data_IF_899752655507
#
_entry.id   IF_899752655507
#
_cell.length_a   1.000
_cell.length_b   1.000
_cell.length_c   1.000
_cell.angle_alpha   90.00
_cell.angle_beta   90.00
_cell.angle_gamma   90.00
#
_symmetry.space_group_name_H-M   'P 1'
#
loop_
_entity.id
_entity.type
_entity.pdbx_description
1 polymer ?
#
# COMPACT_ATOMS: atom_id res chain seq x y z
N UNK A 1 7.87 19.49 -17.56
CA UNK A 1 8.59 20.79 -17.38
C UNK A 1 9.67 21.29 -18.42
N UNK A 2 9.46 21.59 -19.76
CA UNK A 2 10.22 21.98 -20.83
C UNK A 2 11.81 22.74 -20.16
N UNK A 3 12.78 22.77 -20.29
CA UNK A 3 14.08 22.95 -19.55
C UNK A 3 14.34 24.44 -19.66
N UNK A 4 14.32 24.90 -18.46
CA UNK A 4 15.28 26.66 -18.74
C UNK A 4 16.73 25.99 -18.21
N UNK A 5 17.63 25.58 -19.51
CA UNK A 5 18.81 25.28 -19.26
C UNK A 5 19.87 26.57 -19.24
N UNK A 6 20.42 26.75 -17.69
CA UNK A 6 21.76 27.24 -17.38
C UNK A 6 21.33 28.84 -17.40
N UNK A 7 19.94 28.97 -15.94
CA UNK A 7 19.82 30.11 -15.46
C UNK A 7 21.22 30.14 -13.85
N UNK A 8 22.21 30.84 -13.73
CA UNK A 8 23.01 31.41 -12.69
C UNK A 8 22.04 31.62 -11.72
N UNK A 9 22.05 30.88 -10.72
CA UNK A 9 20.91 31.57 -9.39
C UNK A 9 21.85 31.66 -8.37
N UNK A 10 21.42 32.74 -7.67
CA UNK A 10 22.19 33.50 -6.33
C UNK A 10 21.08 33.40 -5.75
N UNK A 11 21.62 32.62 -4.15
CA UNK A 11 20.77 31.92 -3.40
C UNK A 11 21.39 33.38 -2.20
N UNK A 12 19.96 33.92 -1.93
CA UNK A 12 20.12 35.13 -0.77
C UNK A 12 20.13 35.00 0.49
N UNK A 13 20.52 33.80 0.95
CA UNK A 13 20.89 33.11 2.41
C UNK A 13 22.47 32.96 2.48
N UNK A 14 22.74 32.18 1.60
CA UNK A 14 24.73 31.77 2.07
C UNK A 14 25.18 32.58 0.75
N UNK A 15 24.79 33.75 -0.31
CA UNK A 15 25.21 34.31 -1.57
C UNK A 15 26.12 33.52 -2.69
N UNK A 16 25.60 32.16 -2.59
CA UNK A 16 26.42 31.17 -3.29
C UNK A 16 25.67 31.34 -4.62
N UNK A 17 27.01 31.65 -5.98
CA UNK A 17 26.09 31.35 -7.51
C UNK A 17 26.55 29.64 -7.70
N UNK A 18 25.67 29.10 -8.23
CA UNK A 18 26.41 28.29 -9.20
C UNK A 18 24.52 27.93 -10.05
N UNK A 19 24.52 27.01 -11.08
CA UNK A 19 23.91 26.56 -11.94
C UNK A 19 22.33 26.03 -11.11
N UNK A 20 21.74 26.09 -11.83
CA UNK A 20 20.07 25.54 -11.13
C UNK A 20 19.94 24.38 -11.53
N UNK A 21 19.69 23.49 -10.15
CA UNK A 21 19.35 22.22 -10.42
C UNK A 21 18.33 21.77 -9.11
N UNK A 22 18.47 20.23 -8.45
CA UNK A 22 16.84 20.20 -7.88
C UNK A 22 17.22 20.69 -6.52
N UNK A 23 18.28 20.62 -5.95
CA UNK A 23 18.30 21.68 -4.59
C UNK A 23 17.95 23.14 -4.32
N UNK A 24 17.58 23.65 -5.48
CA UNK A 24 16.84 24.82 -5.22
C UNK A 24 15.26 24.88 -5.27
N UNK A 25 14.84 26.06 -4.79
CA UNK A 25 13.55 26.32 -4.67
C UNK A 25 13.14 27.47 -6.25
N UNK A 26 11.84 27.07 -7.08
CA UNK A 26 12.14 28.23 -8.04
C UNK A 26 11.13 28.99 -7.47
N UNK A 27 11.21 30.40 -7.47
CA UNK A 27 9.99 31.13 -6.76
C UNK A 27 9.46 31.75 -7.95
N UNK A 28 7.93 31.30 -8.00
CA UNK A 28 6.98 31.84 -8.88
C UNK A 28 6.82 33.28 -8.95
N UNK A 29 8.14 34.07 -8.28
CA UNK A 29 7.42 35.68 -8.78
C UNK A 29 8.10 36.32 -9.44
N UNK A 30 8.91 35.48 -10.34
CA UNK A 30 9.92 36.10 -11.62
C UNK A 30 11.14 36.77 -11.07
N UNK A 31 11.71 36.84 -9.47
CA UNK A 31 12.50 37.56 -9.22
C UNK A 31 13.88 36.98 -9.22
N UNK A 32 15.06 37.43 -9.40
CA UNK A 32 16.55 37.27 -9.66
C UNK A 32 17.18 36.07 -8.41
N UNK A 33 16.45 36.03 -7.11
CA UNK A 33 17.24 35.38 -6.05
C UNK A 33 16.45 34.50 -6.16
N UNK A 34 17.12 33.60 -5.87
CA UNK A 34 16.79 31.96 -5.57
C UNK A 34 17.27 31.69 -4.10
N UNK A 35 16.46 30.30 -3.99
CA UNK A 35 17.33 29.91 -2.65
C UNK A 35 17.39 28.08 -2.82
N UNK A 36 18.39 27.96 -2.27
CA UNK A 36 18.68 26.58 -1.71
C UNK A 36 17.75 26.08 -0.91
N UNK A 37 17.32 24.39 -1.43
CA UNK A 37 16.42 23.67 -0.28
C UNK A 37 17.13 23.86 1.22
N UNK A 38 18.36 23.80 1.21
CA UNK A 38 18.91 23.02 2.72
C UNK A 38 18.92 25.03 3.37
N UNK A 39 19.48 25.77 2.64
CA UNK A 39 19.29 27.03 2.91
C UNK A 39 18.10 27.60 3.80
N UNK A 40 16.74 27.50 2.82
CA UNK A 40 15.27 27.73 3.30
C UNK A 40 15.09 26.58 4.64
N UNK A 41 15.30 25.60 4.71
CA UNK A 41 15.54 24.77 5.80
C UNK A 41 16.14 25.11 7.36
N UNK A 42 17.54 25.84 6.99
CA UNK A 42 18.14 26.09 7.68
C UNK A 42 17.18 27.64 8.59
N UNK A 43 16.67 28.81 7.48
CA UNK A 43 16.08 29.92 7.74
C UNK A 43 14.94 29.45 8.30
N UNK A 44 13.98 28.42 7.93
CA UNK A 44 12.71 28.29 8.58
C UNK A 44 12.76 27.29 9.74
N UNK A 45 14.31 27.00 10.16
CA UNK A 45 14.59 25.97 11.83
C UNK A 45 14.45 27.52 12.85
N UNK A 46 15.70 28.31 11.95
CA UNK A 46 15.56 29.48 12.94
C UNK A 46 14.76 30.79 13.45
N UNK A 47 13.85 30.71 12.70
CA UNK A 47 12.59 31.29 12.56
C UNK A 47 11.58 31.00 13.58
N UNK A 48 11.59 29.31 13.54
CA UNK A 48 10.79 28.56 14.41
C UNK A 48 11.21 28.59 15.86
N UNK A 49 12.63 28.40 15.84
CA UNK A 49 13.23 28.13 17.18
C UNK A 49 13.42 29.64 18.11
N UNK A 50 13.60 30.58 17.11
CA UNK A 50 13.08 32.32 18.25
C UNK A 50 11.89 32.19 18.51
N UNK A 51 10.60 31.94 17.76
CA UNK A 51 9.37 31.97 18.03
C UNK A 51 9.16 31.15 19.30
N UNK A 52 9.45 29.77 19.15
CA UNK A 52 9.28 28.86 20.24
C UNK A 52 9.90 29.37 21.43
N UNK A 53 11.50 29.67 21.76
CA UNK A 53 11.84 30.41 22.15
C UNK A 53 11.19 31.46 23.38
N UNK A 54 10.94 32.23 22.39
CA UNK A 54 9.41 33.93 22.79
C UNK A 54 8.73 33.38 23.60
N UNK A 55 8.00 32.44 22.99
CA UNK A 55 6.67 31.49 23.45
C UNK A 55 6.84 30.53 24.94
N UNK A 56 8.07 29.92 25.15
CA UNK A 56 8.78 29.11 26.05
C UNK A 56 8.69 30.02 27.56
N UNK A 57 9.58 31.44 26.86
CA UNK A 57 10.05 32.67 28.15
C UNK A 57 8.88 32.92 28.67
N UNK A 58 7.38 32.80 27.88
CA UNK A 58 5.86 33.37 28.52
C UNK A 58 5.00 31.95 28.82
N UNK A 59 5.71 30.82 28.52
CA UNK A 59 4.48 29.63 29.37
C UNK A 59 5.52 28.54 30.31
N UNK A 60 5.80 29.18 31.49
CA UNK A 60 6.65 28.27 32.10
C UNK A 60 6.69 26.45 32.47
N UNK A 61 6.20 26.40 31.17
CA UNK A 61 6.17 24.57 31.87
C UNK A 61 6.08 23.84 30.25
N UNK A 62 7.36 23.03 29.79
CA UNK A 62 6.83 22.41 28.77
C UNK A 62 8.22 22.35 27.61
N UNK A 63 9.45 21.93 28.02
CA UNK A 63 10.29 22.24 27.11
C UNK A 63 9.59 21.30 25.85
N UNK A 64 9.94 22.25 24.72
CA UNK A 64 9.83 21.93 23.17
C UNK A 64 11.56 21.25 23.21
N UNK A 65 11.39 20.39 23.01
CA UNK A 65 13.08 19.60 22.78
C UNK A 65 13.53 20.40 21.37
N UNK A 66 14.66 20.84 21.15
CA UNK A 66 14.91 19.96 19.62
C UNK A 66 14.98 19.65 18.56
N UNK A 67 14.96 18.38 18.88
CA UNK A 67 14.32 17.18 18.22
C UNK A 67 12.92 17.21 17.99
N UNK A 68 11.67 17.59 18.72
CA UNK A 68 10.93 17.93 18.04
C UNK A 68 10.36 18.92 17.43
N UNK A 69 11.47 19.81 16.99
CA UNK A 69 11.34 21.02 16.37
C UNK A 69 11.80 20.32 14.49
N UNK A 70 12.83 19.85 14.83
CA UNK A 70 13.68 18.93 14.03
C UNK A 70 12.67 18.30 12.82
N UNK A 71 11.97 17.40 14.30
CA UNK A 71 11.11 16.31 13.10
C UNK A 71 10.14 16.92 12.78
N UNK A 72 9.24 17.78 13.75
CA UNK A 72 8.61 18.86 12.63
C UNK A 72 8.82 19.34 11.33
N UNK A 73 9.95 20.11 10.97
CA UNK A 73 10.45 20.15 10.38
C UNK A 73 10.82 19.28 9.31
N UNK A 74 11.29 18.02 9.34
CA UNK A 74 11.15 17.18 9.03
C UNK A 74 9.74 16.41 8.18
N UNK A 75 8.78 16.67 8.90
CA UNK A 75 7.57 16.57 8.61
C UNK A 75 7.22 17.18 7.62
N UNK A 76 7.55 18.56 7.63
CA UNK A 76 6.78 19.72 6.75
C UNK A 76 7.25 19.57 5.24
N UNK A 77 8.53 19.17 5.18
CA UNK A 77 9.58 18.87 4.00
C UNK A 77 9.53 17.37 2.99
N UNK A 78 8.69 16.29 3.65
CA UNK A 78 8.91 15.53 3.66
C UNK A 78 7.98 15.02 2.09
N UNK A 79 8.45 15.09 1.11
CA UNK A 79 7.48 15.07 -0.28
C UNK A 79 6.54 13.36 0.01
N UNK A 80 6.92 12.35 0.48
CA UNK A 80 5.86 10.93 0.14
C UNK A 80 5.91 11.27 1.83
N UNK A 81 5.49 12.06 2.82
CA UNK A 81 4.85 11.56 4.17
C UNK A 81 3.53 10.80 4.47
N UNK A 82 3.18 10.69 3.29
CA UNK A 82 1.70 9.92 3.12
C UNK A 82 2.00 8.02 3.15
N UNK A 83 3.51 7.84 2.82
CA UNK A 83 3.45 6.47 3.13
C UNK A 83 3.49 5.80 4.46
N UNK A 84 3.73 6.32 5.18
CA UNK A 84 3.89 5.93 7.05
C UNK A 84 2.21 6.41 7.48
N UNK A 85 1.99 7.40 6.76
CA UNK A 85 0.29 7.86 7.52
C UNK A 85 -0.48 7.08 7.91
N UNK A 86 -1.57 6.38 8.40
CA UNK A 86 -2.50 5.99 8.22
C UNK A 86 -3.56 6.93 8.04
N UNK A 87 -4.10 7.19 7.18
CA UNK A 87 -5.13 8.90 6.43
C UNK A 87 -6.21 8.07 6.83
N UNK A 88 -6.92 8.96 7.46
CA UNK A 88 -8.23 8.23 8.41
C UNK A 88 -9.26 8.27 6.40
N UNK A 89 -10.40 7.17 6.93
CA UNK A 89 -11.38 7.58 5.85
C UNK A 89 -12.02 8.73 5.89
N UNK A 90 -12.23 9.01 6.56
CA UNK A 90 -13.14 10.68 6.59
C UNK A 90 -11.77 11.76 6.32
N UNK A 91 -10.42 11.91 6.26
CA UNK A 91 -9.65 12.56 5.24
C UNK A 91 -9.40 12.14 4.13
N UNK A 92 -9.15 11.02 3.13
CA UNK A 92 -9.64 10.99 2.00
C UNK A 92 -11.18 11.18 1.34
N UNK A 93 -11.99 11.08 1.90
CA UNK A 93 -13.07 11.58 1.19
C UNK A 93 -13.17 13.48 1.70
N UNK A 94 -12.71 13.65 2.04
CA UNK A 94 -12.73 15.47 2.25
C UNK A 94 -11.39 15.40 1.51
N UNK A 95 -10.42 15.20 1.13
CA UNK A 95 -9.62 15.37 0.13
C UNK A 95 -9.99 14.56 -1.34
N UNK A 96 -11.12 14.50 -1.54
CA UNK A 96 -11.56 14.87 -2.65
C UNK A 96 -11.85 16.05 -3.44
N UNK A 97 -11.41 16.48 -4.31
CA UNK A 97 -11.70 18.03 -4.78
C UNK A 97 -13.20 18.05 -5.38
N UNK A 98 -13.95 16.94 -6.05
CA UNK A 98 -15.14 17.46 -6.26
C UNK A 98 -16.43 17.43 -5.46
N UNK A 99 -16.00 16.41 -3.82
CA UNK A 99 -17.03 16.01 -3.57
C UNK A 99 -17.39 16.78 -1.92
N UNK A 100 -15.86 17.65 -1.77
CA UNK A 100 -16.66 18.25 -0.43
C UNK A 100 -16.93 18.15 0.93
N UNK A 101 -17.50 19.16 1.26
CA UNK A 101 -17.60 18.44 2.84
C UNK A 101 -18.82 18.25 2.98
N UNK A 102 -20.45 18.76 2.19
CA UNK A 102 -21.39 18.73 1.99
C UNK A 102 -21.74 17.20 2.01
N UNK A 103 -21.33 16.53 1.34
CA UNK A 103 -21.66 14.60 1.19
C UNK A 103 -20.96 13.82 1.97
N UNK A 104 -20.02 14.72 3.06
CA UNK A 104 -19.45 14.04 4.29
C UNK A 104 -20.54 13.36 4.80
N UNK A 105 -21.37 14.09 5.61
CA UNK A 105 -22.58 13.50 6.37
C UNK A 105 -23.30 12.48 6.30
N UNK A 106 -23.85 12.51 4.72
CA UNK A 106 -25.13 11.38 4.39
C UNK A 106 -24.53 10.05 3.64
N UNK A 107 -23.03 10.22 3.59
CA UNK A 107 -22.01 9.14 2.76
C UNK A 107 -21.43 8.13 3.57
N UNK A 108 -20.59 9.33 4.68
CA UNK A 108 -19.75 8.63 5.80
C UNK A 108 -20.02 8.09 7.02
N UNK A 109 -21.29 8.25 7.36
CA UNK A 109 -21.73 8.13 8.57
C UNK A 109 -22.12 6.82 8.87
N UNK A 110 -23.19 6.40 8.14
CA UNK A 110 -23.41 4.94 7.83
C UNK A 110 -22.65 3.90 7.79
N UNK A 111 -20.84 4.85 6.84
CA UNK A 111 -20.27 3.64 6.09
C UNK A 111 -19.07 3.81 7.21
N UNK A 112 -19.09 4.29 8.28
CA UNK A 112 -18.24 4.07 9.40
C UNK A 112 -18.44 3.57 10.47
N UNK A 113 -19.80 3.63 11.13
CA UNK A 113 -20.92 2.50 11.48
C UNK A 113 -20.86 1.41 11.34
N UNK A 114 -20.85 1.25 9.66
CA UNK A 114 -20.70 -0.28 9.21
C UNK A 114 -19.36 -0.69 9.21
N UNK A 115 -18.12 -0.36 9.18
CA UNK A 115 -16.79 -0.79 9.35
C UNK A 115 -16.33 -0.69 10.71
N UNK A 116 -16.97 0.04 11.46
CA UNK A 116 -16.69 0.40 13.34
C UNK A 116 -17.12 -0.90 13.69
N UNK A 117 -18.47 -1.39 13.26
CA UNK A 117 -19.11 -2.39 13.60
C UNK A 117 -18.54 -3.83 13.36
N UNK A 118 -17.65 -3.49 12.10
CA UNK A 118 -16.77 -4.99 11.83
C UNK A 118 -15.61 -5.01 12.27
N UNK A 119 -15.35 -3.81 13.44
CA UNK A 119 -14.24 -3.81 14.06
C UNK A 119 -12.71 -3.26 13.65
N UNK A 120 -13.44 -2.54 12.11
CA UNK A 120 -12.23 -1.49 11.43
C UNK A 120 -12.32 -0.71 11.98
N UNK A 121 -11.16 -0.04 13.01
CA UNK A 121 -11.15 1.51 13.68
C UNK A 121 -11.04 2.43 11.88
N UNK A 122 -12.04 2.86 12.11
CA UNK A 122 -12.18 3.84 10.75
C UNK A 122 -12.07 5.74 11.88
N UNK A 123 -12.53 5.10 12.94
CA UNK A 123 -12.14 6.47 13.89
C UNK A 123 -10.66 6.72 14.17
N UNK A 124 -9.85 5.60 14.02
CA UNK A 124 -8.07 5.39 14.68
C UNK A 124 -7.66 6.98 14.12
N UNK A 125 -7.19 7.62 15.57
CA UNK A 125 -6.18 8.33 15.73
C UNK A 125 -5.87 9.59 14.40
N UNK A 126 -7.16 10.38 14.96
CA UNK A 126 -7.42 11.95 14.67
C UNK A 126 -6.23 12.77 15.10
N UNK A 127 -5.88 12.47 16.29
CA UNK A 127 -5.11 13.56 17.35
C UNK A 127 -4.13 13.12 17.78
N UNK A 128 -3.73 11.84 17.58
CA UNK A 128 -2.44 11.98 18.78
C UNK A 128 -0.58 11.38 18.02
N UNK A 129 -0.49 11.15 17.22
CA UNK A 129 0.69 10.62 16.62
C UNK A 129 1.63 10.96 15.22
N UNK A 130 0.69 11.82 14.79
CA UNK A 130 1.86 12.64 13.57
C UNK A 130 2.42 14.21 14.55
N UNK A 131 3.97 14.27 14.28
CA UNK A 131 4.41 15.59 14.32
C UNK A 131 3.45 16.95 13.74
N UNK A 132 2.95 17.67 14.40
CA UNK A 132 2.09 18.72 14.06
C UNK A 132 3.27 19.75 12.90
N UNK A 133 2.80 20.56 12.38
CA UNK A 133 3.62 21.34 11.40
C UNK A 133 3.87 22.59 12.02
N UNK A 134 5.12 22.84 12.10
CA UNK A 134 5.92 23.93 12.66
C UNK A 134 4.90 24.84 13.17
N UNK A 135 4.68 25.92 13.81
CA UNK A 135 4.34 27.28 13.69
C UNK A 135 3.87 28.28 12.57
N UNK A 136 5.40 28.07 12.50
CA UNK A 136 5.94 28.86 10.82
C UNK A 136 6.25 27.92 9.49
N UNK A 137 5.29 28.13 8.80
CA UNK A 137 5.38 26.94 7.87
C UNK A 137 5.57 27.38 6.44
N UNK A 138 5.68 28.42 5.79
CA UNK A 138 6.20 29.47 4.94
C UNK A 138 6.96 30.90 5.01
N UNK A 139 7.92 31.04 4.44
CA UNK A 139 8.60 32.22 4.00
C UNK A 139 8.31 33.09 3.42
N UNK A 140 8.62 34.48 3.31
CA UNK A 140 7.80 35.45 2.10
C UNK A 140 9.54 36.02 1.57
N UNK A 141 9.39 36.01 0.23
CA UNK A 141 10.39 36.78 -0.63
C UNK A 141 11.14 37.63 -0.18
N UNK A 142 12.06 38.15 0.06
CA UNK A 142 12.58 39.41 0.45
C UNK A 142 12.42 40.68 -0.20
N UNK A 143 12.48 40.21 -1.65
CA UNK A 143 12.16 41.15 -2.67
C UNK A 143 10.64 41.41 -2.98
N UNK A 144 10.09 40.82 -3.17
CA UNK A 144 8.67 40.84 -3.61
C UNK A 144 7.71 40.67 -2.77
N UNK A 145 8.07 40.00 -1.62
CA UNK A 145 6.89 39.89 -0.33
C UNK A 145 5.84 38.63 -0.61
N UNK A 146 6.05 38.20 -1.18
CA UNK A 146 5.11 36.87 -1.92
C UNK A 146 5.48 35.39 -0.85
N UNK A 147 4.51 34.79 -1.08
CA UNK A 147 4.78 33.46 0.17
C UNK A 147 5.56 32.17 -1.14
N UNK A 148 6.41 31.78 -0.45
CA UNK A 148 7.11 30.50 -1.21
C UNK A 148 5.68 29.07 -1.55
N UNK A 149 5.51 28.82 -2.18
CA UNK A 149 4.75 27.69 -2.44
C UNK A 149 4.94 26.26 -2.00
N UNK A 150 4.57 25.62 -1.12
CA UNK A 150 4.54 24.31 -0.37
C UNK A 150 5.20 23.67 -1.39
N UNK A 151 4.61 23.10 -2.46
CA UNK A 151 4.60 22.58 -3.64
C UNK A 151 6.43 22.06 -4.03
N UNK A 152 6.90 23.53 -4.10
CA UNK A 152 8.55 23.89 -4.34
C UNK A 152 9.58 23.34 -3.17
N UNK A 153 8.90 22.70 -1.86
CA UNK A 153 9.68 22.51 -1.13
C UNK A 153 10.36 21.44 -0.73
N UNK A 154 9.14 20.63 -1.22
CA UNK A 154 8.86 19.00 -0.79
C UNK A 154 10.28 18.30 -1.32
N UNK A 155 11.15 17.73 -0.46
CA UNK A 155 12.15 16.61 -0.76
C UNK A 155 11.49 15.44 -1.30
N UNK A 156 11.80 15.16 -2.69
CA UNK A 156 11.31 13.63 -3.34
C UNK A 156 12.52 13.30 -3.89
N UNK A 157 13.19 11.85 -3.35
CA UNK A 157 13.78 11.18 -4.28
C UNK A 157 14.14 11.46 -5.76
N UNK A 158 15.28 11.52 -6.46
CA UNK A 158 15.21 11.20 -8.15
C UNK A 158 14.09 9.73 -8.31
N UNK A 159 14.38 8.80 -7.35
CA UNK A 159 13.85 7.44 -8.16
C UNK A 159 12.50 7.52 -8.60
N UNK A 160 12.36 7.47 -9.92
CA UNK A 160 11.07 6.95 -10.62
C UNK A 160 9.84 6.12 -10.41
N UNK A 161 10.76 4.85 -9.46
CA UNK A 161 9.89 3.77 -8.94
C UNK A 161 9.31 4.41 -7.62
N UNK A 162 9.85 4.80 -6.83
CA UNK A 162 9.16 5.42 -5.49
C UNK A 162 7.96 6.54 -5.96
N UNK A 163 8.40 7.37 -7.01
CA UNK A 163 7.27 8.16 -7.10
C UNK A 163 6.17 7.62 -7.89
N UNK A 164 6.57 6.32 -8.77
CA UNK A 164 5.22 5.90 -9.25
C UNK A 164 4.42 4.91 -7.71
N UNK A 165 5.15 4.42 -7.19
CA UNK A 165 4.66 3.90 -6.07
C UNK A 165 3.53 4.82 -5.13
N UNK A 166 4.03 5.87 -4.63
CA UNK A 166 3.59 7.31 -4.12
C UNK A 166 2.58 7.56 -4.89
N UNK A 167 2.18 7.58 -6.16
CA UNK A 167 1.21 8.29 -7.09
C UNK A 167 0.09 6.92 -7.56
N UNK A 168 0.39 5.51 -7.22
CA UNK A 168 0.04 4.32 -7.13
C UNK A 168 -1.11 4.39 -5.78
N UNK A 169 -0.15 4.92 -5.05
CA UNK A 169 -0.92 4.95 -3.36
C UNK A 169 -1.99 5.63 -3.78
N UNK A 170 -1.54 7.10 -4.32
CA UNK A 170 -2.94 8.07 -4.41
C UNK A 170 -3.75 7.79 -5.17
N UNK A 171 -3.72 6.86 -6.48
CA UNK A 171 -4.57 6.34 -7.00
C UNK A 171 -5.77 5.27 -6.32
N UNK A 172 -4.78 4.56 -5.55
CA UNK A 172 -5.67 3.71 -5.06
C UNK A 172 -6.63 4.19 -3.87
N UNK A 173 -6.06 5.27 -2.90
CA UNK A 173 -6.82 6.55 -2.30
C UNK A 173 -8.43 6.67 -2.94
N UNK A 174 -7.84 7.24 -3.97
CA UNK A 174 -9.08 8.30 -4.86
C UNK A 174 -10.29 6.68 -5.78
N UNK A 175 -9.27 6.00 -5.80
CA UNK A 175 -10.34 4.91 -6.45
C UNK A 175 -11.15 4.51 -5.19
N UNK A 176 -10.85 4.22 -4.09
CA UNK A 176 -11.65 3.22 -3.15
C UNK A 176 -12.44 4.92 -2.57
N UNK A 177 -12.09 6.08 -2.60
CA UNK A 177 -13.27 6.67 -1.87
C UNK A 177 -14.54 6.72 -2.94
N UNK A 178 -14.21 6.69 -4.52
CA UNK A 178 -14.76 6.53 -5.50
C UNK A 178 -15.95 5.60 -5.23
N UNK A 179 -15.68 4.60 -5.04
CA UNK A 179 -16.20 3.04 -4.44
C UNK A 179 -17.17 3.07 -3.84
N UNK A 180 -16.42 4.15 -2.10
CA UNK A 180 -17.19 3.72 -1.23
C UNK A 180 -18.93 4.87 -1.71
N UNK A 181 -18.59 6.12 -2.49
CA UNK A 181 -19.51 6.37 -2.46
C UNK A 181 -20.57 6.48 -3.45
N UNK A 182 -20.25 5.21 -4.24
CA UNK A 182 -20.71 4.01 -5.10
C UNK A 182 -21.50 2.83 -4.14
N UNK A 183 -21.13 2.87 -3.20
CA UNK A 183 -21.77 1.57 -2.44
C UNK A 183 -22.92 1.66 -1.85
N UNK A 184 -23.65 2.52 -1.94
CA UNK A 184 -25.61 2.80 -1.27
C UNK A 184 -26.16 2.48 -2.50
N UNK A 185 -25.57 2.58 -3.58
CA UNK A 185 -26.93 2.54 -4.88
C UNK A 185 -26.20 1.04 -5.51
N UNK A 186 -24.87 0.14 -4.96
CA UNK A 186 -24.87 -1.24 -5.69
C UNK A 186 -25.34 -2.00 -5.01
N UNK A 187 -25.40 -3.19 -5.33
CA UNK A 187 -25.82 -4.10 -4.49
C UNK A 187 -24.61 -5.24 -4.49
N UNK A 188 -24.12 -4.79 -3.01
CA UNK A 188 -22.91 -5.48 -2.31
C UNK A 188 -22.61 -6.33 -2.46
N UNK A 189 -23.97 -7.60 -1.97
CA UNK A 189 -24.06 -9.17 -2.38
C UNK A 189 -23.57 -9.43 -3.81
N UNK A 190 -24.48 -8.90 -4.64
CA UNK A 190 -23.58 -9.11 -5.80
C UNK A 190 -22.66 -9.18 -6.43
N UNK A 191 -22.02 -7.85 -5.97
CA UNK A 191 -20.67 -7.45 -6.82
C UNK A 191 -20.31 -8.43 -5.93
N UNK A 192 -20.09 -8.63 -4.60
CA UNK A 192 -19.13 -9.63 -4.07
C UNK A 192 -19.09 -10.86 -4.57
N UNK A 193 -20.45 -11.10 -4.95
CA UNK A 193 -20.65 -12.71 -5.59
C UNK A 193 -20.33 -12.16 -7.06
N UNK A 194 -20.30 -11.82 -7.57
CA UNK A 194 -19.49 -11.44 -8.98
C UNK A 194 -17.96 -11.44 -9.40
N UNK A 195 -17.64 -10.94 -8.06
CA UNK A 195 -16.09 -10.64 -7.86
C UNK A 195 -15.57 -11.77 -7.27
N UNK A 196 -16.38 -12.74 -6.74
CA UNK A 196 -15.80 -14.24 -5.91
C UNK A 196 -15.75 -14.92 -7.41
N UNK A 197 -16.96 -15.34 -8.40
CA UNK A 197 -16.97 -16.03 -9.62
C UNK A 197 -16.07 -15.58 -10.62
N UNK A 198 -15.90 -13.74 -10.60
CA UNK A 198 -14.35 -13.36 -11.62
C UNK A 198 -13.01 -14.09 -11.18
N UNK A 199 -12.76 -14.23 -10.19
CA UNK A 199 -11.75 -14.48 -9.23
C UNK A 199 -11.72 -16.07 -9.58
N UNK A 200 -12.18 -16.74 -9.25
CA UNK A 200 -12.32 -18.00 -9.67
C UNK A 200 -11.77 -18.49 -10.54
N UNK A 201 -12.54 -18.07 -11.73
CA UNK A 201 -12.40 -17.98 -13.41
C UNK A 201 -10.84 -17.71 -13.64
N UNK A 202 -10.07 -16.96 -13.24
CA UNK A 202 -9.06 -16.61 -13.22
C UNK A 202 -8.44 -17.92 -12.68
N UNK A 203 -8.01 -18.57 -11.69
CA UNK A 203 -7.39 -19.90 -11.19
C UNK A 203 -7.73 -20.98 -11.72
N UNK A 204 -9.25 -21.47 -12.12
CA UNK A 204 -9.57 -22.56 -12.17
C UNK A 204 -10.57 -22.36 -13.69
N UNK A 205 -9.75 -23.55 -14.55
CA UNK A 205 -10.46 -24.29 -15.76
C UNK A 205 -11.91 -24.54 -15.15
N UNK A 206 -13.03 -23.87 -16.46
CA UNK A 206 -14.02 -24.29 -16.25
C UNK A 206 -14.34 -25.57 -16.29
N UNK A 207 -14.03 -26.56 -16.98
CA UNK A 207 -14.09 -28.33 -16.22
C UNK A 207 -13.89 -28.55 -14.63
N UNK A 208 -13.14 -27.25 -13.71
CA UNK A 208 -12.65 -27.96 -12.46
C UNK A 208 -14.11 -26.95 -11.75
N UNK A 209 -13.92 -26.27 -12.03
CA UNK A 209 -15.12 -24.77 -11.91
C UNK A 209 -16.40 -25.57 -11.73
N UNK A 210 -17.35 -25.84 -12.82
CA UNK A 210 -18.11 -26.73 -12.59
C UNK A 210 -18.79 -27.78 -12.03
N UNK A 211 -17.55 -28.90 -11.99
CA UNK A 211 -17.30 -29.65 -10.61
C UNK A 211 -17.34 -28.81 -9.35
N UNK A 212 -16.41 -27.63 -9.23
CA UNK A 212 -16.29 -27.64 -7.76
C UNK A 212 -17.32 -26.59 -7.21
N UNK A 213 -18.30 -26.28 -8.74
CA UNK A 213 -19.37 -25.46 -8.49
C UNK A 213 -20.84 -26.47 -8.08
N UNK A 214 -21.12 -27.54 -8.68
CA UNK A 214 -21.88 -28.34 -8.71
C UNK A 214 -22.83 -28.31 -9.57
N UNK A 215 -22.37 -27.49 -11.10
CA UNK A 215 -23.04 -26.97 -12.10
C UNK A 215 -22.85 -27.16 -13.28
N UNK A 216 -24.15 -27.59 -13.93
CA UNK A 216 -23.38 -27.57 -15.27
C UNK A 216 -22.72 -26.91 -16.32
N UNK A 217 -22.55 -25.27 -16.16
CA UNK A 217 -21.98 -24.17 -16.49
C UNK A 217 -21.37 -23.53 -16.06
N UNK A 218 -20.46 -22.54 -16.30
CA UNK A 218 -20.15 -21.26 -15.14
C UNK A 218 -21.27 -20.10 -15.25
N UNK A 219 -21.78 -19.89 -16.63
CA UNK A 219 -22.16 -18.58 -17.38
C UNK A 219 -23.63 -18.80 -17.09
N UNK A 220 -24.23 -20.43 -16.10
CA UNK A 220 -25.56 -20.31 -15.23
C UNK A 220 -25.42 -19.36 -13.99
N UNK A 221 -24.52 -19.06 -13.62
CA UNK A 221 -24.04 -18.66 -12.48
C UNK A 221 -23.83 -16.78 -12.63
N UNK A 222 -23.84 -16.18 -13.69
CA UNK A 222 -23.79 -15.02 -14.18
C UNK A 222 -25.47 -14.69 -14.50
N UNK A 223 -26.28 -15.34 -14.68
CA UNK A 223 -27.57 -15.33 -14.84
C UNK A 223 -27.99 -15.41 -13.20
N UNK A 224 -28.00 -15.98 -12.21
CA UNK A 224 -28.13 -16.48 -10.97
C UNK A 224 -27.64 -14.95 -10.06
N UNK A 225 -26.05 -14.88 -10.61
CA UNK A 225 -26.07 -13.60 -9.98
C UNK A 225 -26.32 -12.24 -10.69
N UNK A 226 -27.43 -12.43 -11.70
CA UNK A 226 -27.60 -10.95 -12.11
C UNK A 226 -28.67 -10.36 -11.36
N UNK A 227 -29.94 -11.01 -9.64
CA UNK A 227 -30.41 -10.62 -9.20
C UNK A 227 -30.62 -11.37 -7.79
N UNK A 228 -30.73 -11.41 -6.88
CA UNK A 228 -31.00 -11.18 -5.58
C UNK A 228 -31.90 -12.85 -5.77
N UNK A 229 -32.89 -12.82 -5.83
CA UNK A 229 -33.47 -14.26 -5.62
C UNK A 229 -32.82 -15.49 -6.48
N UNK A 230 -31.83 -14.91 -7.39
CA UNK A 230 -30.91 -16.24 -8.22
C UNK A 230 -29.73 -16.41 -7.67
N UNK A 231 -29.44 -15.55 -6.64
CA UNK A 231 -28.05 -16.10 -5.79
C UNK A 231 -28.85 -17.50 -4.55
N UNK A 232 -29.91 -16.23 -4.09
CA UNK A 232 -30.67 -16.88 -3.21
C UNK A 232 -30.81 -18.78 -3.89
N UNK A 233 -30.98 -19.04 -4.31
CA UNK A 233 -31.47 -20.02 -5.49
C UNK A 233 -30.07 -21.40 -5.72
N UNK A 234 -28.88 -20.31 -5.76
CA UNK A 234 -27.71 -21.27 -5.65
C UNK A 234 -27.38 -22.15 -4.66
N UNK A 235 -26.85 -23.30 -4.63
CA UNK A 235 -26.50 -24.10 -3.31
C UNK A 235 -25.71 -23.27 -2.16
N UNK A 236 -25.88 -23.86 -1.08
CA UNK A 236 -25.11 -23.17 -0.02
C UNK A 236 -23.73 -23.59 -0.12
N UNK A 237 -23.63 -24.72 -0.33
CA UNK A 237 -22.56 -25.17 -1.08
C UNK A 237 -21.42 -24.74 -1.40
N UNK A 238 -22.07 -24.13 -3.05
CA UNK A 238 -20.98 -23.37 -3.83
C UNK A 238 -21.33 -21.35 -3.26
N UNK A 239 -22.15 -21.00 -3.15
CA UNK A 239 -22.26 -19.88 -2.39
C UNK A 239 -20.97 -19.40 -1.14
N UNK A 240 -20.82 -20.64 0.00
CA UNK A 240 -19.64 -20.42 1.11
C UNK A 240 -18.46 -20.53 -0.31
N UNK A 241 -18.25 -21.34 -1.64
CA UNK A 241 -16.80 -21.00 -2.36
C UNK A 241 -16.97 -19.85 -2.71
N UNK A 242 -17.87 -19.16 -3.29
CA UNK A 242 -18.09 -18.16 -4.34
C UNK A 242 -17.70 -16.53 -3.50
N UNK A 243 -18.71 -16.69 -1.95
CA UNK A 243 -18.24 -15.67 -1.04
C UNK A 243 -17.06 -15.92 -0.11
N UNK A 244 -16.16 -17.05 -0.19
CA UNK A 244 -15.40 -17.17 0.55
C UNK A 244 -13.95 -16.62 -0.18
N UNK A 245 -14.21 -17.28 -1.34
CA UNK A 245 -12.79 -16.79 -2.35
C UNK A 245 -12.36 -15.80 -2.18
N UNK A 246 -12.55 -14.52 -2.33
CA UNK A 246 -12.34 -13.33 -2.01
C UNK A 246 -11.70 -13.36 -0.63
N UNK A 247 -12.23 -13.59 0.04
CA UNK A 247 -11.98 -13.43 1.49
C UNK A 247 -11.05 -14.57 1.84
N UNK A 248 -10.51 -15.13 1.41
CA UNK A 248 -9.69 -16.70 1.49
C UNK A 248 -8.12 -15.57 1.07
N UNK A 249 -8.49 -14.91 -0.56
CA UNK A 249 -7.58 -14.34 -0.90
C UNK A 249 -7.09 -12.78 0.13
N UNK A 250 -8.16 -12.61 0.64
CA UNK A 250 -7.74 -11.13 1.40
C UNK A 250 -7.06 -11.63 2.74
N UNK A 251 -6.92 -12.90 3.22
CA UNK A 251 -6.39 -12.96 4.08
C UNK A 251 -5.20 -14.01 3.78
N UNK A 252 -4.87 -13.93 2.71
CA UNK A 252 -3.88 -14.39 1.84
C UNK A 252 -2.91 -13.05 1.64
N UNK A 253 -3.47 -12.12 1.19
CA UNK A 253 -2.65 -10.96 0.86
C UNK A 253 -2.28 -10.04 2.32
N UNK A 254 -3.12 -9.93 3.23
CA UNK A 254 -2.99 -9.32 4.61
C UNK A 254 -2.68 -10.04 5.66
N UNK A 255 -1.83 -8.76 6.54
CA UNK A 255 -1.33 -9.33 7.67
C UNK A 255 -3.02 -9.06 8.89
N UNK A 256 -3.90 -9.06 8.52
CA UNK A 256 -5.23 -9.02 9.29
C UNK A 256 -5.41 -10.25 10.15
N UNK A 257 -5.54 -10.00 11.33
CA UNK A 257 -6.17 -11.45 11.99
C UNK A 257 -7.09 -12.30 11.87
N UNK A 258 -7.88 -11.40 11.77
CA UNK A 258 -9.66 -11.46 11.09
C UNK A 258 -9.51 -12.25 9.82
N UNK A 259 -8.71 -11.55 8.82
CA UNK A 259 -8.94 -12.27 7.81
C UNK A 259 -7.62 -13.49 7.59
N UNK A 260 -6.69 -13.43 8.40
CA UNK A 260 -5.66 -14.66 8.55
C UNK A 260 -6.76 -16.00 8.88
N UNK A 261 -7.71 -15.92 9.92
CA UNK A 261 -8.18 -16.99 10.08
C UNK A 261 -9.27 -18.09 9.09
N UNK A 262 -9.65 -16.94 8.22
CA UNK A 262 -10.06 -17.39 6.98
C UNK A 262 -8.99 -18.15 6.26
N UNK A 263 -8.04 -18.54 6.14
CA UNK A 263 -6.96 -18.83 5.87
C UNK A 263 -7.67 -20.64 5.69
N UNK A 264 -8.28 -21.17 6.67
CA UNK A 264 -9.06 -22.18 6.92
C UNK A 264 -10.06 -23.07 5.00
N UNK A 265 -10.14 -21.86 4.79
CA UNK A 265 -11.36 -21.98 3.42
C UNK A 265 -11.62 -23.05 2.57
N UNK A 266 -9.45 -22.54 2.18
CA UNK A 266 -8.85 -23.41 1.28
C UNK A 266 -9.03 -24.97 1.91
N UNK A 267 -8.78 -25.42 3.26
CA UNK A 267 -9.01 -27.20 3.09
C UNK A 267 -10.44 -27.32 3.16
N UNK A 268 -11.43 -26.05 3.06
CA UNK A 268 -12.75 -26.62 2.87
C UNK A 268 -12.91 -27.17 1.51
N UNK A 269 -12.70 -26.06 0.55
CA UNK A 269 -12.69 -26.21 -0.87
C UNK A 269 -11.96 -27.39 -1.07
N UNK A 270 -10.82 -28.08 -0.90
CA UNK A 270 -10.31 -29.04 -1.08
C UNK A 270 -10.75 -30.47 -0.55
N UNK A 271 -11.51 -30.33 0.26
CA UNK A 271 -12.52 -31.59 0.98
C UNK A 271 -13.73 -31.60 0.73
N UNK A 272 -14.21 -30.64 -0.40
CA UNK A 272 -15.45 -30.75 -1.13
C UNK A 272 -14.84 -31.40 -2.79
N UNK A 273 -13.57 -31.13 -2.79
CA UNK A 273 -12.88 -32.06 -4.74
C UNK A 273 -13.05 -33.27 -4.01
N UNK A 274 -13.12 -33.80 -3.04
CA UNK A 274 -12.84 -35.27 -2.23
C UNK A 274 -13.72 -36.47 -2.86
N UNK A 275 -15.07 -36.19 -3.51
CA UNK A 275 -16.63 -36.53 -3.43
C UNK A 275 -16.21 -37.14 -4.59
N UNK A 276 -15.55 -36.69 -5.97
CA UNK A 276 -15.30 -37.25 -6.85
C UNK A 276 -14.08 -37.98 -7.27
N UNK A 277 -14.08 -39.23 -8.23
CA UNK A 277 -13.35 -39.98 -8.67
C UNK A 277 -12.83 -39.82 -9.85
N UNK A 278 -12.40 -38.50 -10.46
CA UNK A 278 -11.88 -37.50 -11.52
C UNK A 278 -10.54 -37.11 -11.33
N UNK A 279 -10.02 -37.92 -12.37
CA UNK A 279 -8.18 -37.61 -12.14
C UNK A 279 -7.69 -36.14 -12.29
N UNK A 280 -8.78 -35.32 -12.95
CA UNK A 280 -8.73 -33.93 -12.66
C UNK A 280 -8.77 -33.31 -11.63
N UNK A 281 -9.79 -33.54 -10.73
CA UNK A 281 -10.01 -33.21 -9.47
C UNK A 281 -8.59 -33.48 -8.60
N UNK A 282 -8.41 -34.67 -8.85
CA UNK A 282 -7.07 -34.99 -7.52
C UNK A 282 -6.15 -34.41 -7.95
N UNK A 283 -5.94 -33.75 -9.04
CA UNK A 283 -4.64 -32.94 -9.62
C UNK A 283 -5.27 -31.46 -8.87
N UNK A 284 -6.70 -31.02 -9.16
CA UNK A 284 -6.50 -29.86 -8.42
C UNK A 284 -6.64 -29.61 -6.70
N UNK A 285 -6.77 -30.77 -6.56
CA UNK A 285 -6.72 -30.94 -4.77
C UNK A 285 -5.26 -30.52 -4.34
N UNK A 286 -4.62 -31.67 -5.21
CA UNK A 286 -3.04 -31.51 -5.14
C UNK A 286 -2.56 -30.46 -4.98
N UNK A 287 -2.60 -29.46 -6.18
CA UNK A 287 -2.52 -27.98 -6.09
C UNK A 287 -2.67 -27.51 -4.81
N UNK A 288 -4.19 -27.26 -4.48
CA UNK A 288 -4.48 -26.47 -3.63
C UNK A 288 -4.04 -27.11 -1.73
N UNK A 289 -3.60 -28.34 -1.70
CA UNK A 289 -2.93 -28.77 -0.64
C UNK A 289 -1.17 -28.51 -0.74
N UNK A 290 -0.76 -28.11 -1.94
CA UNK A 290 0.91 -27.84 -2.04
C UNK A 290 0.97 -26.40 -1.97
N UNK A 291 -0.14 -25.67 -2.79
CA UNK A 291 -0.24 -24.05 -2.64
C UNK A 291 -0.26 -23.96 -0.90
N UNK A 292 -1.45 -24.71 0.38
CA UNK A 292 -1.27 -24.34 1.70
C UNK A 292 0.13 -24.68 2.32
N UNK A 293 0.79 -25.98 2.02
CA UNK A 293 1.92 -26.17 2.24
C UNK A 293 3.04 -24.91 2.33
N UNK A 294 3.11 -24.39 0.76
CA UNK A 294 3.79 -23.21 0.38
C UNK A 294 3.96 -22.41 1.34
N UNK A 295 1.66 -22.12 1.85
CA UNK A 295 1.85 -20.37 2.37
C UNK A 295 1.98 -20.82 4.00
N UNK A 296 2.51 -22.32 4.16
CA UNK A 296 2.34 -22.53 5.95
C UNK A 296 3.87 -21.96 5.82
N UNK A 297 4.93 -22.60 5.10
CA UNK A 297 6.26 -22.52 4.61
C UNK A 297 6.46 -20.80 4.97
N UNK A 298 6.08 -20.26 3.86
CA UNK A 298 6.03 -19.14 3.78
C UNK A 298 5.73 -17.93 5.53
N UNK A 299 4.82 -18.39 5.67
CA UNK A 299 4.31 -17.73 7.34
C UNK A 299 5.14 -17.83 8.56
N UNK A 300 6.07 -19.54 8.65
CA UNK A 300 6.74 -20.16 9.83
C UNK A 300 8.12 -19.44 9.26
N UNK A 301 8.36 -19.52 7.83
CA UNK A 301 9.84 -19.22 7.92
C UNK A 301 10.34 -17.75 7.23
N UNK A 302 9.55 -17.66 6.10
CA UNK A 302 10.08 -16.76 5.23
C UNK A 302 9.73 -15.05 5.70
N UNK A 303 8.06 -14.94 6.38
CA UNK A 303 8.25 -14.03 6.91
C UNK A 303 8.69 -13.29 8.79
N UNK A 304 8.83 -14.69 9.65
CA UNK A 304 9.95 -14.13 10.09
C UNK A 304 11.17 -13.13 10.05
N UNK A 305 12.13 -13.84 8.71
CA UNK A 305 12.90 -13.57 8.07
C UNK A 305 12.87 -12.46 7.48
N UNK A 306 12.03 -11.87 7.07
CA UNK A 306 11.52 -10.92 6.18
C UNK A 306 11.19 -9.51 7.02
N UNK A 307 10.75 -9.83 8.49
CA UNK A 307 10.37 -9.21 9.58
C UNK A 307 11.73 -8.44 10.39
N UNK A 308 12.58 -9.62 10.59
CA UNK A 308 14.10 -9.21 10.85
C UNK A 308 14.75 -8.26 9.99
N UNK A 309 14.56 -8.63 8.53
CA UNK A 309 15.06 -8.03 7.93
C UNK A 309 14.46 -6.51 7.30
N UNK A 310 13.58 -6.10 7.43
CA UNK A 310 12.57 -5.29 8.29
C UNK A 310 13.32 -4.10 9.49
N UNK A 311 13.11 -4.89 10.05
CA UNK A 311 13.90 -4.32 11.74
C UNK A 311 14.73 -3.97 11.38
N UNK A 312 16.25 -4.37 10.69
CA UNK A 312 17.23 -3.83 10.59
C UNK A 312 16.87 -2.59 9.72
N UNK A 313 16.35 -2.42 9.17
CA UNK A 313 15.96 -1.20 7.73
C UNK A 313 15.44 -0.15 8.39
N UNK A 314 14.32 -0.16 9.43
CA UNK A 314 14.03 0.34 9.98
C UNK A 314 15.10 1.24 11.30
N UNK A 315 15.80 0.33 11.96
CA UNK A 315 16.85 0.85 13.20
C UNK A 315 17.91 1.24 12.11
N UNK A 316 18.55 1.10 11.07
CA UNK A 316 19.17 1.53 10.41
C UNK A 316 18.39 3.61 9.87
N UNK A 317 16.92 3.56 9.56
CA UNK A 317 17.05 4.66 8.98
C UNK A 317 16.62 5.53 10.40
N UNK A 318 15.95 5.25 11.41
CA UNK A 318 15.68 5.79 12.74
C UNK A 318 14.79 6.83 12.51
N UNK A 319 13.55 6.69 11.78
CA UNK A 319 12.93 7.26 11.34
C UNK A 319 12.09 8.17 11.99
N UNK A 320 12.22 9.95 11.65
CA UNK A 320 11.89 10.96 12.26
C UNK A 320 10.46 11.22 13.19
N UNK A 321 9.55 10.26 12.98
CA UNK A 321 8.28 10.11 12.72
C UNK A 321 8.03 8.79 14.24
N UNK A 322 9.39 8.28 14.36
CA UNK A 322 8.80 7.23 15.84
C UNK A 322 9.75 7.90 16.84
N UNK A 323 8.90 7.79 17.73
CA UNK A 323 9.26 8.18 19.36
C UNK A 323 10.46 7.36 19.65
N UNK A 324 11.85 7.80 20.35
CA UNK A 324 12.42 7.27 21.24
C UNK A 324 12.44 8.29 22.16
N UNK A 325 11.25 7.78 23.13
CA UNK A 325 11.39 8.89 24.29
C UNK A 325 12.69 8.22 25.63
N UNK A 326 13.45 9.46 25.42
CA UNK A 326 14.68 8.53 25.80
C UNK A 326 14.91 8.55 27.54
N UNK A 327 13.80 8.39 27.77
CA UNK A 327 13.36 7.91 28.94
C UNK A 327 12.66 6.24 29.34
N UNK A 328 12.26 5.91 28.25
CA UNK A 328 11.49 4.82 28.32
C UNK A 328 12.67 3.67 27.02
N UNK A 329 13.18 2.65 27.37
CA UNK A 329 14.12 1.69 26.51
C UNK A 329 13.33 1.58 25.18
N UNK A 330 13.25 2.25 24.13
CA UNK A 330 13.37 2.20 23.06
C UNK A 330 12.92 1.30 22.23
N UNK A 331 13.19 -0.23 23.16
CA UNK A 331 12.35 -1.25 22.56
C UNK A 331 11.37 -0.91 22.76
N UNK A 332 10.16 -0.51 23.73
CA UNK A 332 8.84 -0.72 24.07
C UNK A 332 8.15 -0.64 23.05
N UNK A 333 8.15 0.34 22.17
CA UNK A 333 8.13 1.03 21.32
C UNK A 333 8.02 0.15 20.28
N UNK A 334 8.99 -0.17 19.54
CA UNK A 334 9.28 -1.10 18.31
C UNK A 334 8.83 -2.61 19.07
N UNK A 335 8.50 -3.14 20.33
CA UNK A 335 8.16 -4.19 20.86
C UNK A 335 6.50 -4.26 20.51
N UNK A 336 5.54 -2.79 20.39
CA UNK A 336 4.47 -3.12 19.99
C UNK A 336 4.14 -3.09 18.38
N UNK A 337 4.98 -3.26 17.89
CA UNK A 337 4.93 -3.10 16.34
C UNK A 337 6.21 -4.66 16.25
N UNK A 338 5.87 -5.29 16.71
CA UNK A 338 6.37 -6.68 17.14
C UNK A 338 5.98 -7.37 16.10
N UNK A 339 6.77 -7.89 14.68
CA UNK A 339 6.38 -8.96 13.58
C UNK A 339 5.32 -7.83 12.97
N UNK A 340 5.37 -7.04 12.62
CA UNK A 340 5.13 -5.81 11.94
C UNK A 340 5.55 -4.79 11.17
N UNK A 341 7.38 -4.93 11.20
CA UNK A 341 8.14 -3.90 11.05
C UNK A 341 8.19 -3.46 9.49
N UNK A 342 7.71 -4.53 8.52
CA UNK A 342 7.49 -3.71 7.06
C UNK A 342 6.25 -2.85 6.87
N UNK A 343 5.57 -2.43 7.89
CA UNK A 343 4.13 -1.36 7.51
C UNK A 343 4.35 -0.28 8.39
N UNK A 344 6.01 0.22 9.09
CA UNK A 344 6.10 1.31 9.67
C UNK A 344 6.67 1.98 8.80
N UNK A 345 7.41 1.97 7.69
CA UNK A 345 8.27 2.33 6.62
C UNK A 345 7.24 3.28 5.70
N UNK A 346 6.71 1.82 5.02
CA UNK A 346 5.37 2.03 3.89
C UNK A 346 4.04 1.39 4.79
N UNK A 347 2.98 1.97 5.14
CA UNK A 347 2.21 1.47 5.87
C UNK A 347 0.93 0.95 4.65
N UNK A 348 0.87 -0.64 5.00
CA UNK A 348 -0.09 -1.43 4.28
C UNK A 348 -1.30 -1.32 4.54
N UNK A 349 -2.64 -0.75 3.68
CA UNK A 349 -3.53 -0.25 4.05
C UNK A 349 -4.68 -1.63 3.83
N UNK A 350 -6.11 -1.67 4.17
CA UNK A 350 -6.63 -2.36 4.09
C UNK A 350 -7.09 -2.45 2.87
N UNK A 351 -7.15 -1.74 2.07
CA UNK A 351 -8.11 -1.73 0.67
C UNK A 351 -6.52 -1.37 -0.40
N UNK A 352 -5.13 -1.78 0.10
CA UNK A 352 -3.52 -1.61 -0.71
C UNK A 352 -4.14 -2.84 -0.77
N UNK A 353 -4.38 -3.93 0.30
CA UNK A 353 -4.50 -5.70 0.58
C UNK A 353 -5.90 -6.07 -0.14
N UNK A 354 -7.00 -4.96 -0.29
CA UNK A 354 -7.78 -5.67 -1.38
C UNK A 354 -7.82 -5.30 -2.51
N UNK A 355 -7.02 -4.46 -3.30
CA UNK A 355 -6.94 -4.49 -4.86
C UNK A 355 -5.58 -5.70 -4.96
N UNK A 356 -4.92 -5.49 -3.90
CA UNK A 356 -3.86 -6.83 -4.07
C UNK A 356 -4.30 -7.99 -4.12
N UNK A 357 -5.35 -8.91 -3.38
CA UNK A 357 -6.10 -9.83 -3.40
C UNK A 357 -6.68 -9.77 -4.58
N UNK A 358 -7.54 -8.53 -4.92
CA UNK A 358 -8.58 -8.42 -6.41
C UNK A 358 -7.41 -8.76 -7.73
N UNK A 359 -6.28 -7.88 -7.99
CA UNK A 359 -5.19 -8.30 -8.74
C UNK A 359 -4.66 -9.47 -9.04
N UNK A 360 -4.39 -9.94 -7.87
CA UNK A 360 -3.25 -11.26 -7.67
C UNK A 360 -3.77 -12.49 -8.71
N UNK A 361 -4.81 -12.53 -8.13
CA UNK A 361 -5.44 -14.28 -9.35
C UNK A 361 -5.53 -14.17 -11.29
N UNK A 362 -5.72 -12.46 -11.57
CA UNK A 362 -5.40 -12.02 -12.80
C UNK A 362 -4.45 -12.32 -12.86
N UNK A 363 -2.92 -11.23 -12.49
CA UNK A 363 -1.35 -11.33 -12.69
C UNK A 363 -1.32 -12.57 -12.53
N UNK A 364 -1.11 -13.10 -12.06
CA UNK A 364 -1.28 -14.81 -11.81
C UNK A 364 -1.44 -15.42 -12.91
N UNK A 365 -2.83 -15.76 -13.36
CA UNK A 365 -2.29 -16.34 -14.97
C UNK A 365 -1.96 -15.91 -15.61
N UNK A 366 -1.95 -14.30 -16.17
CA UNK A 366 -1.14 -14.31 -16.86
C UNK A 366 0.33 -14.71 -17.18
N UNK A 367 0.68 -14.25 -15.98
CA UNK A 367 2.22 -15.20 -15.54
C UNK A 367 2.16 -16.44 -16.01
N UNK A 368 1.38 -17.31 -15.38
CA UNK A 368 1.07 -18.94 -15.48
C UNK A 368 0.93 -19.43 -17.50
N UNK A 369 0.24 -18.30 -18.11
CA UNK A 369 -0.16 -18.85 -19.40
C UNK A 369 1.24 -18.47 -20.12
N UNK A 370 1.49 -17.18 -19.78
CA UNK A 370 3.19 -16.92 -20.59
C UNK A 370 4.33 -18.15 -20.31
N UNK A 371 4.07 -18.88 -18.82
CA UNK A 371 5.05 -19.83 -18.72
C UNK A 371 4.62 -21.15 -19.67
N UNK A 372 3.26 -21.38 -19.16
CA UNK A 372 2.93 -22.46 -19.87
C UNK A 372 3.31 -22.33 -21.73
N UNK A 373 2.95 -21.53 -22.26
CA UNK A 373 3.66 -21.20 -23.59
C UNK A 373 5.14 -21.36 -23.75
N UNK A 374 5.68 -20.94 -22.52
CA UNK A 374 7.67 -21.39 -23.00
C UNK A 374 7.27 -22.67 -22.74
N UNK A 375 6.81 -23.33 -21.96
CA UNK A 375 7.05 -24.33 -21.75
C UNK A 375 6.79 -25.60 -23.24
N UNK A 376 5.77 -25.26 -23.44
CA UNK A 376 5.25 -25.69 -25.22
C UNK A 376 6.21 -25.15 -25.80
N UNK A 377 6.80 -23.94 -25.83
CA UNK A 377 7.83 -23.46 -27.14
C UNK A 377 9.22 -24.26 -26.63
N UNK A 378 9.62 -24.85 -25.60
CA UNK A 378 10.61 -25.31 -25.22
C UNK A 378 10.64 -26.60 -25.60
N UNK A 379 9.66 -27.43 -25.34
CA UNK A 379 9.09 -29.10 -25.59
C UNK A 379 9.11 -28.96 -27.40
N UNK A 380 8.93 -28.15 -27.84
CA UNK A 380 9.06 -28.28 -29.61
C UNK A 380 10.01 -28.30 -29.93
N UNK A 381 11.23 -27.11 -29.05
CA UNK A 381 12.47 -27.02 -29.75
C UNK A 381 13.44 -27.63 -28.91
N UNK A 382 12.91 -28.44 -28.20
CA UNK A 382 14.05 -29.61 -27.59
C UNK A 382 13.75 -31.03 -27.53
N UNK A 383 14.60 -31.68 -27.56
CA UNK A 383 14.38 -33.46 -27.92
C UNK A 383 14.20 -33.92 -26.29
N UNK A 384 13.03 -33.64 -25.72
CA UNK A 384 12.66 -33.81 -23.81
C UNK A 384 11.06 -33.92 -24.61
N UNK A 385 10.96 -35.19 -25.18
CA UNK A 385 9.47 -35.23 -25.66
C UNK A 385 8.83 -35.85 -24.03
N UNK A 386 8.20 -34.88 -23.39
CA UNK A 386 7.25 -34.79 -22.34
C UNK A 386 5.68 -35.33 -22.28
N UNK A 387 5.15 -36.07 -21.91
CA UNK A 387 3.90 -36.21 -22.92
C UNK A 387 3.03 -36.25 -21.63
N UNK A 388 2.30 -35.18 -21.22
CA UNK A 388 1.70 -35.38 -19.66
C UNK A 388 0.44 -36.20 -19.91
N UNK A 389 0.55 -37.02 -18.93
CA UNK A 389 -0.84 -37.71 -18.12
C UNK A 389 -2.44 -37.25 -17.86
N UNK A 390 -1.97 -35.51 -18.00
CA UNK A 390 -2.80 -34.63 -17.44
C UNK A 390 -3.46 -33.85 -18.70
N UNK A 391 -4.96 -33.48 -18.84
CA UNK A 391 -5.75 -32.46 -19.66
C UNK A 391 -5.26 -31.35 -19.73
N UNK A 392 -5.27 -30.97 -20.91
CA UNK A 392 -4.67 -29.33 -20.95
C UNK A 392 -4.86 -28.76 -20.12
N UNK A 393 -6.33 -28.44 -19.64
CA UNK A 393 -6.96 -27.29 -18.54
C UNK A 393 -6.24 -27.87 -17.45
N UNK A 394 -6.17 -28.71 -17.08
CA UNK A 394 -5.64 -29.44 -15.67
C UNK A 394 -4.02 -28.90 -15.67
N UNK A 395 -3.33 -29.04 -17.08
CA UNK A 395 -2.05 -28.59 -17.01
C UNK A 395 -1.89 -26.65 -16.70
N UNK A 396 -3.09 -25.96 -17.41
CA UNK A 396 -3.21 -24.52 -17.61
C UNK A 396 -3.61 -24.07 -16.12
N UNK A 397 -4.23 -24.87 -15.26
CA UNK A 397 -4.31 -23.98 -13.68
C UNK A 397 -3.27 -24.73 -12.90
N UNK A 398 -2.33 -26.01 -13.38
CA UNK A 398 -0.84 -25.39 -12.65
C UNK A 398 -0.50 -24.50 -12.85
N UNK A 399 0.14 -23.88 -13.73
CA UNK A 399 0.78 -22.78 -14.48
C UNK A 399 -0.04 -22.10 -13.76
N UNK A 400 -1.29 -21.38 -13.53
CA UNK A 400 -1.60 -20.41 -12.99
C UNK A 400 -1.12 -20.51 -11.49
N UNK A 401 -1.70 -21.49 -10.62
CA UNK A 401 -0.78 -21.45 -9.67
C UNK A 401 0.74 -21.34 -9.38
N UNK A 402 1.42 -21.78 -9.91
CA UNK A 402 2.54 -21.24 -9.87
C UNK A 402 3.13 -19.85 -10.51
N UNK A 403 2.48 -19.10 -11.68
CA UNK A 403 2.30 -18.00 -11.62
C UNK A 403 1.48 -17.03 -10.44
N UNK A 404 0.75 -17.47 -9.62
CA UNK A 404 0.15 -16.83 -8.47
C UNK A 404 1.69 -16.83 -7.81
N UNK A 405 2.33 -17.20 -7.37
CA UNK A 405 3.48 -17.80 -6.64
C UNK A 405 4.17 -16.88 -6.98
N UNK A 406 4.44 -17.03 -8.34
CA UNK A 406 5.68 -16.36 -8.68
C UNK A 406 5.61 -14.75 -8.61
N UNK A 407 4.51 -14.36 -9.17
CA UNK A 407 3.48 -12.82 -8.83
C UNK A 407 3.79 -12.55 -7.12
N UNK A 408 3.47 -13.27 -6.47
CA UNK A 408 3.47 -13.38 -4.86
C UNK A 408 4.96 -12.87 -4.26
N UNK A 409 5.88 -13.59 -5.11
CA UNK A 409 7.32 -13.68 -4.73
C UNK A 409 8.16 -12.04 -5.44
N UNK A 410 7.74 -11.44 -6.30
CA UNK A 410 7.87 -10.45 -7.13
C UNK A 410 7.46 -9.28 -6.53
N UNK A 411 6.31 -9.74 -5.61
CA UNK A 411 5.31 -8.58 -5.06
C UNK A 411 6.35 -8.24 -3.69
N UNK A 412 6.70 -9.12 -3.01
CA UNK A 412 7.75 -9.10 -1.67
C UNK A 412 8.60 -8.61 -2.19
N UNK A 413 9.53 -9.17 -2.99
CA UNK A 413 10.71 -8.33 -3.81
C UNK A 413 10.85 -6.95 -3.95
N UNK A 414 9.47 -6.53 -4.80
CA UNK A 414 9.42 -4.92 -5.11
C UNK A 414 9.15 -4.36 -4.05
N UNK A 415 8.19 -4.65 -2.89
CA UNK A 415 7.93 -4.13 -1.69
C UNK A 415 9.07 -3.83 -0.90
N UNK A 416 10.59 -4.74 -1.00
CA UNK A 416 11.54 -4.55 0.11
C UNK A 416 12.52 -3.53 -0.50
N UNK A 417 12.64 -3.43 -1.97
CA UNK A 417 13.10 -2.16 -2.85
C UNK A 417 12.70 -1.20 -2.84
N UNK A 418 11.33 -0.86 -2.93
CA UNK A 418 10.78 0.38 -2.40
C UNK A 418 10.94 0.56 -1.31
N UNK A 419 11.02 -0.23 -0.56
CA UNK A 419 11.01 0.11 1.67
C UNK A 419 12.24 0.34 1.45
N UNK A 420 13.59 0.17 0.64
CA UNK A 420 14.98 0.63 0.74
C UNK A 420 15.01 2.17 0.00
N UNK A 421 14.14 1.84 -1.04
CA UNK A 421 14.63 3.58 -1.53
C UNK A 421 14.04 4.63 -0.62
N UNK A 422 12.87 4.32 -0.06
CA UNK A 422 12.38 5.03 0.93
C UNK A 422 13.10 5.02 2.38
N UNK A 423 14.01 4.11 2.93
CA UNK A 423 14.64 4.50 4.10
C UNK A 423 16.10 5.49 3.40
N UNK A 424 16.81 5.28 2.15
CA UNK A 424 17.58 6.21 1.53
C UNK A 424 17.52 7.43 1.28
N UNK A 425 15.92 7.65 0.82
CA UNK A 425 15.21 8.84 0.91
C UNK A 425 15.34 9.84 2.28
N UNK A 426 14.81 9.04 3.40
CA UNK A 426 14.52 9.38 4.70
C UNK A 426 15.81 9.82 5.32
N UNK A 427 17.00 8.89 5.02
CA UNK A 427 18.87 9.41 5.32
C UNK A 427 18.76 10.73 5.10
N UNK A 428 18.89 10.86 3.86
CA UNK A 428 18.80 12.33 3.29
C UNK A 428 18.16 13.08 3.39
N UNK A 429 16.85 13.09 3.84
CA UNK A 429 16.16 14.07 4.14
C UNK A 429 16.32 14.77 5.73
N UNK A 430 16.90 13.49 6.71
CA UNK A 430 17.54 13.65 7.64
C UNK A 430 18.67 14.13 7.99
N UNK A 431 20.03 13.98 7.18
CA UNK A 431 21.07 14.57 7.47
C UNK A 431 21.13 16.03 6.63
N UNK A 432 20.25 16.38 5.83
CA UNK A 432 20.16 17.99 5.11
C UNK A 432 19.58 18.53 6.82
N UNK A 433 18.57 18.14 7.10
CA UNK A 433 17.99 18.72 8.36
C UNK A 433 19.32 18.60 9.56
N UNK A 434 19.53 17.23 9.85
CA UNK A 434 20.92 17.33 10.56
C UNK A 434 22.06 18.67 10.88
N UNK A 435 22.26 18.63 9.68
CA UNK A 435 23.69 19.24 9.34
C UNK A 435 23.34 21.41 9.74
N UNK A 436 22.62 21.73 10.43
CA UNK A 436 21.48 22.66 10.64
C UNK A 436 22.74 23.27 12.12
N UNK A 437 22.98 22.04 13.17
CA UNK A 437 23.83 22.76 14.61
C UNK A 437 25.34 22.77 14.12
N UNK A 438 25.71 22.44 12.75
CA UNK A 438 27.18 23.14 13.07
C UNK A 438 26.88 24.16 11.75
#
# INVERSE_FOLDING_TARGET
>A
MIGLPFKRCHCWVCLDDSDFDSTWIIHQCGCQLQIHKKCYFKWLYSLNKEHISQQLRNRSNGLISEETLYKRLCYLFDGHRDFYRNISFVENIVGIPIIGIPCFTFICIPMIFSFETLGVNCFSKMITEYPLPPPITSVYCPQCKKYIKKSDLDITSDSIILKLSYWGKKLIRWGISLVAISLPIVNLGKLWFQLGLWQLRQVFPEEILTALCDISTTKALDVYGGTVNGILSVPSSSKIVIFGFPLYLLGLAGDYDLFNRLRWLAPVVALKLKVSNDQSLNIARTCINISYGFISLHSYIIKPLQNKYYYKMVKDAKPYYLHDNEDSEGDTILDSYRGKYGNILISTRIFDVFIEATLWPLLGRIVGEKIFCGFIWLQNNSYVTYQPDASPNSLSMIFNFAGMGIVSLANQVFKGYVTRLRVQELKELQRNTMQLDD
#
